data_IF_839486260788
#
_entry.id   IF_839486260788
#
_cell.length_a   1.000
_cell.length_b   1.000
_cell.length_c   1.000
_cell.angle_alpha   90.00
_cell.angle_beta   90.00
_cell.angle_gamma   90.00
#
_symmetry.space_group_name_H-M   'P 1'
#
loop_
_entity.id
_entity.type
_entity.pdbx_description
1 polymer ?
#
# COMPACT_ATOMS: atom_id res chain seq x y z
N UNK A 1 27.19 -21.19 -5.29
CA UNK A 1 26.09 -20.49 -5.92
C UNK A 1 26.10 -18.95 -6.21
N UNK A 2 25.01 -18.69 -6.81
CA UNK A 2 24.65 -17.64 -7.83
C UNK A 2 24.70 -16.26 -6.62
N UNK A 3 25.35 -15.54 -6.12
CA UNK A 3 25.06 -14.87 -5.20
C UNK A 3 24.37 -13.65 -5.70
N UNK A 4 24.03 -13.43 -7.40
CA UNK A 4 23.41 -12.21 -7.60
C UNK A 4 22.13 -12.45 -7.23
N UNK A 5 21.62 -13.76 -7.28
CA UNK A 5 20.25 -14.39 -6.87
C UNK A 5 19.83 -14.47 -5.58
N UNK A 6 20.82 -15.48 -4.61
CA UNK A 6 20.94 -16.36 -3.93
C UNK A 6 21.90 -15.77 -2.80
N UNK A 7 21.55 -14.76 -1.48
CA UNK A 7 23.02 -14.48 -0.47
C UNK A 7 22.80 -15.45 0.57
N UNK A 8 23.67 -15.52 1.31
CA UNK A 8 23.71 -16.24 2.82
C UNK A 8 23.25 -15.41 3.50
N UNK A 9 22.82 -16.05 4.85
CA UNK A 9 22.11 -14.80 6.06
C UNK A 9 23.03 -13.47 6.28
N UNK A 10 24.69 -14.28 6.33
CA UNK A 10 25.72 -13.37 6.85
C UNK A 10 25.94 -11.50 5.87
N UNK A 11 25.38 -11.97 4.24
CA UNK A 11 25.10 -10.94 3.60
C UNK A 11 24.00 -10.80 2.84
N UNK A 12 23.06 -10.13 3.31
CA UNK A 12 21.63 -10.18 2.87
C UNK A 12 21.64 -8.83 1.79
N UNK A 13 21.13 -9.03 0.33
CA UNK A 13 20.64 -7.95 -0.49
C UNK A 13 20.12 -6.47 0.32
N UNK A 14 18.92 -6.73 1.61
CA UNK A 14 18.90 -5.66 2.58
C UNK A 14 19.09 -6.48 4.04
N UNK A 15 19.65 -5.24 4.83
CA UNK A 15 19.39 -5.32 6.17
C UNK A 15 18.39 -6.33 6.93
N UNK A 16 17.49 -6.20 6.37
CA UNK A 16 15.88 -5.73 6.92
C UNK A 16 14.79 -6.59 5.83
N UNK A 17 14.04 -7.25 6.53
CA UNK A 17 12.76 -7.87 6.01
C UNK A 17 11.66 -6.59 5.07
N UNK A 18 11.14 -6.77 4.27
CA UNK A 18 10.03 -6.11 3.57
C UNK A 18 8.59 -5.61 4.13
N UNK A 19 8.61 -6.09 5.38
CA UNK A 19 7.75 -5.40 6.51
C UNK A 19 8.05 -4.71 7.40
N UNK A 20 7.03 -3.91 8.03
CA UNK A 20 7.48 -3.06 9.49
C UNK A 20 6.40 -3.29 10.28
N UNK A 21 6.31 -3.02 11.46
CA UNK A 21 5.20 -3.17 12.19
C UNK A 21 5.15 -1.49 12.52
N UNK A 22 3.60 -1.10 12.42
CA UNK A 22 3.66 0.55 13.01
C UNK A 22 2.77 0.55 13.95
N UNK A 23 2.53 1.35 14.85
CA UNK A 23 1.91 1.80 15.86
C UNK A 23 1.49 3.09 15.97
N UNK A 24 0.31 3.62 16.29
CA UNK A 24 -0.09 4.85 16.57
C UNK A 24 -1.45 4.54 17.03
N UNK A 25 -2.41 6.20 17.23
CA UNK A 25 -3.76 5.86 17.73
C UNK A 25 -4.77 5.15 16.92
N UNK A 26 -4.39 5.01 15.96
CA UNK A 26 -5.40 3.81 15.25
C UNK A 26 -5.27 2.56 15.53
N UNK A 27 -4.18 2.13 16.09
CA UNK A 27 -3.88 1.08 16.76
C UNK A 27 -2.28 0.45 15.57
N UNK A 28 -2.21 -0.49 15.39
CA UNK A 28 -1.01 -1.30 14.74
C UNK A 28 -1.65 -1.54 13.49
N UNK A 29 -0.62 -1.66 12.80
CA UNK A 29 -0.41 -2.04 11.24
C UNK A 29 0.52 -2.55 10.44
N UNK A 30 0.75 -3.05 9.44
CA UNK A 30 2.07 -3.73 8.99
C UNK A 30 1.79 -2.81 7.51
N UNK A 31 3.33 -2.30 7.18
CA UNK A 31 3.79 -2.26 6.17
C UNK A 31 4.41 -2.88 5.25
N UNK A 32 4.29 -2.74 4.17
CA UNK A 32 5.20 -3.54 3.36
C UNK A 32 5.95 -2.23 2.51
N UNK A 33 7.32 -2.19 2.66
CA UNK A 33 8.49 -1.77 2.35
C UNK A 33 9.45 -1.58 1.27
N UNK A 34 9.45 -3.21 0.90
CA UNK A 34 10.08 -3.70 0.18
C UNK A 34 10.10 -3.08 -1.53
N UNK A 35 9.24 -2.77 -2.04
CA UNK A 35 9.12 -1.53 -3.16
C UNK A 35 9.35 -0.08 -3.54
N UNK A 36 9.18 0.20 -1.81
CA UNK A 36 8.55 1.33 -1.63
C UNK A 36 10.01 2.27 -1.68
N UNK A 37 10.02 3.10 -1.99
CA UNK A 37 10.93 4.15 -2.28
C UNK A 37 11.06 4.84 -0.95
N UNK A 38 12.26 5.19 -0.36
CA UNK A 38 12.84 5.67 0.74
C UNK A 38 11.30 6.99 1.35
N UNK A 39 11.34 8.06 -0.16
CA UNK A 39 10.66 9.57 -0.08
C UNK A 39 9.00 8.80 0.17
N UNK A 40 8.73 8.10 0.04
CA UNK A 40 7.56 7.42 -0.15
C UNK A 40 6.71 6.74 0.89
N UNK A 41 7.75 6.38 1.75
CA UNK A 41 7.53 5.44 2.93
C UNK A 41 6.47 6.32 4.07
N UNK A 42 7.18 8.02 3.97
CA UNK A 42 5.86 8.70 5.08
C UNK A 42 5.14 9.52 4.21
N UNK A 43 3.89 9.59 4.28
CA UNK A 43 2.79 10.13 3.49
C UNK A 43 2.27 10.75 4.83
N UNK A 44 1.66 12.03 4.40
CA UNK A 44 0.37 13.08 5.34
C UNK A 44 0.36 13.83 3.90
N UNK A 45 -1.08 12.98 4.21
CA UNK A 45 -2.67 13.72 3.53
C UNK A 45 -3.31 13.93 4.07
N UNK A 46 -4.59 14.13 3.36
CA UNK A 46 -6.25 14.04 3.83
C UNK A 46 -6.52 12.39 3.50
N UNK A 47 -7.26 12.14 4.63
CA UNK A 47 -7.58 10.52 3.90
C UNK A 47 -9.17 10.81 3.51
N UNK A 48 -9.05 9.47 2.33
CA UNK A 48 -10.50 9.43 1.79
C UNK A 48 -10.80 8.01 2.28
N UNK A 49 -12.04 7.95 2.68
CA UNK A 49 -12.83 6.78 2.96
C UNK A 49 -13.73 5.94 2.20
N UNK A 50 -13.40 4.52 1.99
CA UNK A 50 -14.23 3.75 1.25
C UNK A 50 -14.64 2.51 1.86
N UNK A 51 -15.83 2.18 1.52
CA UNK A 51 -16.34 0.75 1.93
C UNK A 51 -15.92 -0.18 1.28
N UNK A 52 -15.90 0.00 -0.11
CA UNK A 52 -15.51 -0.95 -0.73
C UNK A 52 -14.40 -0.87 -2.10
N UNK A 53 -13.88 -1.77 -3.22
CA UNK A 53 -13.16 -1.31 -3.78
C UNK A 53 -13.54 -0.36 -4.93
N UNK A 54 -14.75 -1.18 -5.51
CA UNK A 54 -15.50 -0.13 -6.84
C UNK A 54 -15.55 1.11 -6.55
N UNK A 55 -16.10 1.47 -5.17
CA UNK A 55 -16.43 3.16 -5.04
C UNK A 55 -14.87 4.07 -5.38
N UNK A 56 -13.73 2.88 -4.75
CA UNK A 56 -11.97 3.65 -4.88
C UNK A 56 -12.08 4.25 -6.56
N UNK A 57 -12.34 2.58 -7.29
CA UNK A 57 -11.96 2.99 -8.77
C UNK A 57 -13.15 3.90 -9.43
N UNK A 58 -14.26 3.80 -9.25
CA UNK A 58 -15.26 5.05 -9.55
C UNK A 58 -14.83 6.42 -8.94
N UNK A 59 -14.11 6.32 -8.04
CA UNK A 59 -13.42 8.26 -7.52
C UNK A 59 -12.47 8.46 -8.48
N UNK A 60 -11.20 7.29 -8.85
CA UNK A 60 -10.51 7.63 -9.91
C UNK A 60 -10.61 7.99 -11.16
N UNK A 61 -11.66 7.14 -11.39
CA UNK A 61 -12.52 7.46 -12.79
C UNK A 61 -12.97 9.04 -13.30
N UNK A 62 -13.62 9.06 -12.08
CA UNK A 62 -13.65 11.14 -12.30
C UNK A 62 -12.95 12.12 -11.44
N UNK A 63 -12.07 11.57 -11.06
CA UNK A 63 -10.99 12.60 -10.91
C UNK A 63 -10.95 13.01 -9.63
N UNK A 64 -11.45 12.66 -8.97
CA UNK A 64 -11.96 12.89 -7.16
C UNK A 64 -10.48 12.54 -6.23
N UNK A 65 -9.67 11.89 -7.23
CA UNK A 65 -8.29 11.49 -6.22
C UNK A 65 -7.11 12.39 -6.92
N UNK A 66 -7.59 13.04 -7.65
CA UNK A 66 -6.10 14.20 -8.29
C UNK A 66 -5.83 14.91 -7.23
N UNK A 67 -4.79 14.76 -6.27
CA UNK A 67 -4.56 15.25 -4.94
C UNK A 67 -3.67 14.00 -4.30
N UNK A 68 -2.90 14.71 -3.16
CA UNK A 68 -2.27 14.06 -2.16
C UNK A 68 -3.66 13.48 -1.25
N UNK A 69 -3.04 12.63 -1.50
CA UNK A 69 -4.37 11.55 -0.61
C UNK A 69 -3.91 9.87 0.30
N UNK A 70 -4.53 9.94 1.34
CA UNK A 70 -4.32 8.23 1.94
C UNK A 70 -5.74 7.51 1.87
N UNK A 71 -5.87 7.17 0.77
CA UNK A 71 -7.13 6.01 0.30
C UNK A 71 -7.56 4.90 1.43
N UNK A 72 -8.53 5.18 2.15
CA UNK A 72 -8.72 4.27 3.23
C UNK A 72 -9.81 2.85 2.67
N UNK A 73 -9.78 1.79 2.83
CA UNK A 73 -10.96 0.96 2.10
C UNK A 73 -10.71 0.33 3.64
N UNK A 74 -12.16 0.15 3.76
CA UNK A 74 -12.74 -0.54 5.28
C UNK A 74 -13.72 -1.65 4.75
N UNK A 75 -13.76 -2.15 5.81
CA UNK A 75 -14.86 -4.07 5.66
C UNK A 75 -14.43 -4.58 4.85
N UNK A 76 -12.67 -4.90 4.80
CA UNK A 76 -12.11 -5.95 3.62
C UNK A 76 -11.42 -6.96 4.77
N UNK A 77 -11.68 -7.24 5.70
CA UNK A 77 -11.31 -8.08 6.68
C UNK A 77 -12.53 -9.59 6.43
N UNK A 78 -11.76 -10.56 7.07
CA UNK A 78 -12.60 -11.78 6.72
C UNK A 78 -14.06 -12.18 7.06
N UNK A 79 -13.92 -11.36 8.23
CA UNK A 79 -15.61 -11.51 9.03
C UNK A 79 -16.54 -10.35 7.86
N UNK A 80 -16.00 -9.62 7.47
CA UNK A 80 -17.20 -8.24 6.57
C UNK A 80 -16.98 -8.91 5.35
N UNK A 81 -16.08 -8.82 4.87
CA UNK A 81 -16.00 -9.35 3.05
C UNK A 81 -14.98 -10.45 2.56
N UNK A 82 -15.20 -11.66 3.15
CA UNK A 82 -13.98 -12.55 2.94
C UNK A 82 -12.72 -11.91 2.48
N UNK A 83 -11.98 -11.27 3.11
CA UNK A 83 -10.88 -10.81 2.82
C UNK A 83 -10.17 -10.67 1.07
N UNK A 84 -10.97 -9.68 0.33
CA UNK A 84 -10.77 -9.87 -0.86
C UNK A 84 -9.27 -9.26 -1.01
N UNK A 85 -8.56 -9.84 -2.17
CA UNK A 85 -7.25 -9.27 -2.33
C UNK A 85 -7.72 -7.58 -3.40
N UNK A 86 -6.65 -6.74 -2.98
CA UNK A 86 -7.02 -5.34 -3.18
C UNK A 86 -6.02 -5.25 -4.43
N UNK A 87 -5.23 -5.71 -4.79
CA UNK A 87 -3.79 -5.73 -5.77
C UNK A 87 -4.64 -4.69 -6.70
N UNK A 88 -6.45 -4.66 -7.66
CA UNK A 88 -6.80 -4.54 -8.63
C UNK A 88 -6.53 -2.54 -8.23
N UNK A 89 -6.53 -1.91 -6.82
CA UNK A 89 -6.70 -0.69 -6.46
C UNK A 89 -4.74 -0.12 -7.20
N UNK A 90 -3.62 -1.02 -6.98
CA UNK A 90 -2.81 -0.15 -6.75
C UNK A 90 -2.32 0.05 -8.30
N UNK A 91 -3.00 -0.24 -9.62
CA UNK A 91 -2.19 0.22 -10.83
C UNK A 91 -3.02 1.85 -11.03
N UNK A 92 -4.28 2.11 -10.29
CA UNK A 92 -4.48 3.15 -10.14
C UNK A 92 -4.30 4.29 -9.43
N UNK A 93 -3.41 4.12 -7.86
CA UNK A 93 -2.56 4.64 -7.18
C UNK A 93 -1.25 4.86 -7.74
N UNK A 94 -0.87 4.18 -8.25
CA UNK A 94 0.22 4.05 -9.01
C UNK A 94 0.38 4.93 -10.12
N UNK A 95 -0.53 5.52 -10.81
CA UNK A 95 -0.63 6.64 -12.17
C UNK A 95 -1.01 7.90 -10.82
N UNK A 96 -1.12 8.11 -10.03
CA UNK A 96 -1.42 9.48 -9.22
C UNK A 96 -0.25 9.25 -8.81
N UNK A 97 0.86 8.28 -7.91
CA UNK A 97 2.12 8.58 -7.42
C UNK A 97 2.93 9.78 -8.64
N UNK A 98 2.93 8.45 -9.83
CA UNK A 98 3.48 9.07 -10.84
C UNK A 98 3.53 10.68 -11.99
N UNK A 99 2.43 11.12 -11.59
CA UNK A 99 2.01 12.26 -11.82
C UNK A 99 2.26 13.44 -10.27
N UNK A 100 2.99 12.92 -9.43
CA UNK A 100 3.37 13.50 -8.35
C UNK A 100 2.57 13.85 -7.13
N UNK A 101 1.66 13.07 -7.43
CA UNK A 101 0.55 12.96 -5.97
C UNK A 101 1.24 12.22 -5.13
N UNK A 102 1.55 12.46 -3.24
CA UNK A 102 1.85 11.37 -2.45
C UNK A 102 0.63 10.65 -2.05
N UNK A 103 0.29 9.66 -1.95
CA UNK A 103 -0.30 8.46 -2.33
C UNK A 103 -0.39 7.36 -1.11
N UNK A 104 -0.66 6.77 -0.36
CA UNK A 104 -0.86 5.40 0.33
C UNK A 104 -2.27 5.01 0.39
N UNK A 105 -2.35 3.61 0.65
CA UNK A 105 -3.51 2.92 0.95
C UNK A 105 -3.57 2.54 2.14
N UNK A 106 -4.76 2.63 3.30
CA UNK A 106 -4.70 1.50 4.24
C UNK A 106 -5.85 0.71 4.37
N UNK A 107 -5.51 -0.50 4.96
CA UNK A 107 -6.70 -0.93 4.95
C UNK A 107 -6.96 -2.24 5.76
N UNK A 108 -7.79 -2.69 6.17
CA UNK A 108 -7.91 -3.64 7.23
C UNK A 108 -8.21 -4.81 6.68
N UNK A 109 -8.10 -4.96 5.44
CA UNK A 109 -8.09 -6.38 4.07
C UNK A 109 -6.54 -6.71 3.96
N UNK A 110 -6.42 -7.12 2.87
CA UNK A 110 -4.43 -7.59 2.58
C UNK A 110 -4.43 -7.15 1.21
N UNK A 111 -3.13 -7.32 1.20
CA UNK A 111 -2.95 -6.75 -0.79
C UNK A 111 -1.93 -8.58 -0.63
N UNK A 112 -1.70 -8.73 -1.74
CA UNK A 112 -0.25 -9.93 -2.09
C UNK A 112 1.04 -9.47 -1.83
N UNK A 113 1.92 -9.65 -1.96
CA UNK A 113 3.17 -9.45 -2.45
C UNK A 113 3.97 -8.77 -3.46
N UNK A 114 2.77 -8.45 -4.78
CA UNK A 114 3.11 -7.86 -5.83
C UNK A 114 2.37 -6.44 -5.37
N UNK A 115 2.24 -5.60 -4.49
CA UNK A 115 1.75 -4.64 -4.43
C UNK A 115 2.42 -3.22 -4.90
N UNK A 116 3.89 -3.50 -5.44
CA UNK A 116 4.21 -1.75 -5.79
C UNK A 116 4.77 -1.03 -5.34
N UNK A 117 4.79 0.13 -5.65
CA UNK A 117 5.26 1.07 -5.24
C UNK A 117 4.67 2.29 -4.28
N UNK A 118 3.20 2.14 -3.92
CA UNK A 118 2.75 2.58 -3.23
C UNK A 118 2.31 2.01 -2.06
N UNK A 119 2.96 3.02 -0.35
CA UNK A 119 2.86 2.29 0.27
C UNK A 119 1.43 1.90 1.08
#
# INVERSE_FOLDING_TARGET
LDESVLRPASNPFSPEGGLRLLTGNLGRAVIKVSAVAPEHRVIEAPARVFDDQAQVSAAFERGELDCDVVVCVRYQGPRANGMPELHSLTPALSVLQKRGFRVALVTDGRMSGASGSVP
#
